data_IF_559528410522
#
_entry.id   IF_559528410522
#
_cell.length_a   1.000
_cell.length_b   1.000
_cell.length_c   1.000
_cell.angle_alpha   90.00
_cell.angle_beta   90.00
_cell.angle_gamma   90.00
#
_symmetry.space_group_name_H-M   'P 1'
#
loop_
_entity.id
_entity.type
_entity.pdbx_description
1 polymer ?
#
# COMPACT_ATOMS: atom_id res chain seq x y z
N UNK A 1 -1.55 -33.14 -4.96
CA UNK A 1 -2.52 -32.09 -5.72
C UNK A 1 -1.82 -30.51 -5.44
N UNK A 2 -1.63 -30.21 -6.79
CA UNK A 2 -1.19 -28.77 -6.16
C UNK A 2 -2.76 -27.81 -6.56
N UNK A 3 -3.67 -27.45 -5.40
CA UNK A 3 -4.41 -26.60 -4.77
C UNK A 3 -4.15 -25.06 -6.18
N UNK A 4 -4.41 -25.19 -7.33
CA UNK A 4 -4.49 -23.66 -7.75
C UNK A 4 -5.56 -23.03 -7.30
N UNK A 5 -5.14 -21.64 -6.89
CA UNK A 5 -6.36 -21.08 -6.43
C UNK A 5 -7.24 -20.08 -7.51
N UNK A 6 -8.15 -20.49 -7.55
CA UNK A 6 -8.86 -19.82 -8.20
C UNK A 6 -8.69 -18.09 -8.24
N UNK A 7 -8.60 -17.59 -9.88
CA UNK A 7 -8.49 -16.32 -9.78
C UNK A 7 -9.63 -14.94 -8.48
N UNK A 8 -11.05 -15.53 -8.40
CA UNK A 8 -11.58 -14.95 -7.54
C UNK A 8 -11.19 -15.24 -6.39
N UNK A 9 -10.42 -16.44 -5.78
CA UNK A 9 -9.90 -16.46 -4.08
C UNK A 9 -9.23 -15.71 -3.78
N UNK A 10 -8.24 -15.72 -4.80
CA UNK A 10 -7.10 -14.89 -4.98
C UNK A 10 -7.35 -13.53 -4.62
N UNK A 11 -8.29 -13.16 -5.70
CA UNK A 11 -8.87 -11.41 -5.51
C UNK A 11 -9.50 -11.55 -4.15
N UNK A 12 -10.20 -11.94 -3.41
CA UNK A 12 -11.32 -12.41 -2.56
C UNK A 12 -9.68 -12.10 -0.93
N UNK A 13 -9.10 -13.08 -1.17
CA UNK A 13 -7.82 -12.98 -0.27
C UNK A 13 -6.58 -11.35 -0.48
N UNK A 14 -6.57 -11.03 -1.88
CA UNK A 14 -5.68 -9.76 -1.52
C UNK A 14 -6.80 -8.43 -1.12
N UNK A 15 -7.99 -8.55 -1.43
CA UNK A 15 -8.89 -7.23 -0.93
C UNK A 15 -8.94 -7.97 1.16
N UNK A 16 -9.28 -8.66 1.25
CA UNK A 16 -9.33 -9.11 2.95
C UNK A 16 -7.68 -8.49 3.40
N UNK A 17 -6.69 -8.52 3.10
CA UNK A 17 -5.07 -8.28 2.84
C UNK A 17 -5.34 -6.76 3.13
N UNK A 18 -5.65 -6.32 1.97
CA UNK A 18 -5.65 -4.85 1.75
C UNK A 18 -6.37 -4.42 3.05
N UNK A 19 -7.81 -4.75 3.20
CA UNK A 19 -8.48 -4.48 4.20
C UNK A 19 -8.06 -4.13 5.34
N UNK A 20 -7.58 -5.50 5.99
CA UNK A 20 -6.57 -5.52 7.30
C UNK A 20 -5.38 -4.85 7.24
N UNK A 21 -4.46 -4.45 6.10
CA UNK A 21 -3.43 -3.57 6.35
C UNK A 21 -3.80 -2.13 6.29
N UNK A 22 -5.17 -1.68 6.25
CA UNK A 22 -5.67 -0.35 5.79
C UNK A 22 -6.09 -0.96 7.77
N UNK A 23 -6.77 -1.45 8.37
CA UNK A 23 -6.78 -1.19 9.64
C UNK A 23 -5.91 -0.89 10.62
N UNK A 24 -4.29 -2.05 10.25
CA UNK A 24 -3.55 -1.93 10.97
C UNK A 24 -2.61 -0.39 11.13
N UNK A 25 -2.90 0.19 9.25
CA UNK A 25 -2.03 1.30 9.39
C UNK A 25 -2.87 2.53 10.17
N UNK A 26 -4.10 2.73 10.14
CA UNK A 26 -4.95 3.77 11.09
C UNK A 26 -4.86 3.80 12.92
N UNK A 27 -3.81 2.89 13.30
CA UNK A 27 -3.71 3.11 14.56
C UNK A 27 -2.56 2.98 15.11
N UNK A 28 -1.68 2.75 13.73
CA UNK A 28 -0.23 3.86 14.07
C UNK A 28 0.21 5.16 14.20
N UNK A 29 1.01 5.92 15.15
CA UNK A 29 1.09 7.09 15.18
C UNK A 29 1.45 7.70 13.79
N UNK A 30 1.66 9.28 13.69
CA UNK A 30 1.89 10.17 12.65
C UNK A 30 3.27 9.35 12.24
N UNK A 31 3.87 10.18 13.48
CA UNK A 31 5.60 9.64 13.08
C UNK A 31 6.14 7.83 12.12
N UNK A 32 5.43 7.25 12.53
CA UNK A 32 5.43 5.87 11.96
C UNK A 32 4.80 5.89 10.75
N UNK A 33 3.93 6.51 10.75
CA UNK A 33 3.07 6.65 9.23
C UNK A 33 3.96 7.58 7.92
N UNK A 34 4.32 8.72 8.82
CA UNK A 34 5.54 9.07 7.92
C UNK A 34 6.33 8.13 7.31
N UNK A 35 6.94 7.64 8.39
CA UNK A 35 8.67 6.76 7.74
C UNK A 35 8.19 5.64 6.44
N UNK A 36 6.48 5.37 7.00
CA UNK A 36 5.79 4.51 5.84
C UNK A 36 6.23 4.59 4.77
N UNK A 37 5.34 6.02 4.47
CA UNK A 37 5.40 6.67 3.90
C UNK A 37 6.77 7.32 2.35
N UNK A 38 7.71 7.77 3.28
CA UNK A 38 9.05 8.03 2.74
C UNK A 38 9.82 6.49 2.11
N UNK A 39 9.50 5.27 3.39
CA UNK A 39 10.11 4.35 2.23
C UNK A 39 9.02 3.69 1.53
N UNK A 40 7.90 3.91 1.18
CA UNK A 40 7.27 3.65 0.12
C UNK A 40 7.47 4.57 -1.44
N UNK A 41 7.63 5.52 -1.16
CA UNK A 41 7.96 6.72 -2.30
C UNK A 41 9.35 6.04 -2.54
N UNK A 42 10.45 5.40 -1.79
CA UNK A 42 11.72 4.96 -2.29
C UNK A 42 11.60 3.84 -2.63
N UNK A 43 10.64 2.78 -2.64
CA UNK A 43 10.60 1.69 -3.58
C UNK A 43 10.09 1.11 -4.22
N UNK A 44 8.75 2.40 -4.49
CA UNK A 44 7.90 2.26 -5.91
C UNK A 44 9.06 2.24 -7.06
N UNK A 45 9.62 2.95 -7.56
CA UNK A 45 10.53 2.69 -8.66
C UNK A 45 11.58 1.67 -8.42
N UNK A 46 12.07 0.87 -7.48
CA UNK A 46 12.52 -0.29 -7.33
C UNK A 46 12.18 -1.55 -8.04
N UNK A 47 10.33 -1.61 -7.37
CA UNK A 47 9.60 -2.70 -7.75
C UNK A 47 9.07 -2.25 -9.47
N UNK A 48 9.17 -1.20 -9.64
CA UNK A 48 8.51 -1.07 -11.08
C UNK A 48 9.86 -1.66 -12.36
N UNK A 49 11.08 -0.75 -11.62
CA UNK A 49 12.44 -1.32 -12.76
C UNK A 49 12.02 -2.61 -12.74
N UNK A 50 11.80 -3.26 -11.78
CA UNK A 50 11.85 -5.18 -11.83
C UNK A 50 11.05 -5.35 -13.06
N UNK A 51 9.59 -5.13 -12.65
CA UNK A 51 8.58 -5.05 -13.71
C UNK A 51 8.70 -4.83 -14.87
N UNK A 52 10.18 -3.69 -15.31
CA UNK A 52 10.04 -3.38 -16.75
C UNK A 52 11.32 -4.65 -17.09
N UNK A 53 11.87 -4.43 -16.00
CA UNK A 53 13.16 -5.82 -16.59
C UNK A 53 12.68 -7.54 -16.55
N UNK A 54 11.36 -7.53 -16.23
CA UNK A 54 10.79 -8.94 -16.25
C UNK A 54 10.06 -8.73 -17.59
N UNK A 55 9.80 -10.09 -17.87
CA UNK A 55 7.99 -10.01 -19.05
C UNK A 55 6.84 -9.87 -18.20
N UNK A 56 6.77 -8.76 -17.88
CA UNK A 56 5.81 -8.30 -17.28
C UNK A 56 5.09 -7.53 -18.69
N UNK A 57 4.30 -7.39 -18.97
CA UNK A 57 2.84 -6.78 -20.09
C UNK A 57 3.08 -5.46 -19.63
N UNK A 58 2.50 -4.76 -20.74
CA UNK A 58 2.73 -3.32 -20.48
C UNK A 58 1.08 -3.30 -19.43
N UNK A 59 0.28 -3.77 -19.54
CA UNK A 59 -1.04 -3.62 -18.95
C UNK A 59 -0.65 -4.07 -17.15
N UNK A 60 0.29 -5.25 -16.82
CA UNK A 60 1.23 -5.20 -15.69
C UNK A 60 1.83 -3.81 -15.28
N UNK A 61 2.48 -3.25 -15.97
CA UNK A 61 3.46 -2.27 -15.73
C UNK A 61 2.07 -0.89 -15.46
N UNK A 62 0.94 -0.47 -16.05
CA UNK A 62 -0.03 0.12 -15.98
C UNK A 62 -0.65 -0.23 -14.55
N UNK A 63 -1.51 -1.39 -14.02
CA UNK A 63 -1.75 -1.59 -13.45
C UNK A 63 -1.18 -1.57 -11.75
N UNK A 64 0.30 -1.76 -12.09
CA UNK A 64 1.04 -1.37 -10.87
C UNK A 64 0.85 0.09 -10.41
N UNK A 65 1.44 1.04 -11.50
CA UNK A 65 1.29 2.38 -11.25
C UNK A 65 0.34 3.19 -11.03
N UNK A 66 -1.15 2.45 -11.59
CA UNK A 66 -2.30 3.00 -11.32
C UNK A 66 -2.41 2.00 -9.01
N UNK A 67 -2.09 1.21 -8.83
CA UNK A 67 -2.17 1.07 -7.61
C UNK A 67 -1.33 1.22 -6.59
N UNK A 68 0.45 1.80 -7.33
CA UNK A 68 1.02 2.61 -6.79
C UNK A 68 0.13 3.93 -6.39
N UNK A 69 -0.21 4.84 -6.93
CA UNK A 69 -0.88 6.00 -7.07
C UNK A 69 -2.10 5.91 -6.10
N UNK A 70 -3.08 4.90 -6.13
CA UNK A 70 -4.13 4.36 -4.89
C UNK A 70 -3.28 4.91 -3.26
N UNK A 71 -2.48 3.76 -3.54
CA UNK A 71 -1.82 3.55 -2.50
C UNK A 71 -1.37 4.56 -1.42
N UNK A 72 -0.42 5.25 -2.76
CA UNK A 72 -0.08 6.79 -1.81
C UNK A 72 -1.54 7.70 -1.48
N UNK A 73 -1.67 7.77 -2.36
CA UNK A 73 -2.78 8.83 -1.81
C UNK A 73 -3.80 7.94 -0.35
N UNK A 74 -4.28 7.02 -0.53
CA UNK A 74 -4.54 6.31 0.93
C UNK A 74 -3.29 6.53 2.12
N UNK A 75 -2.40 6.61 1.90
CA UNK A 75 -1.10 6.64 2.92
C UNK A 75 -1.10 7.74 3.33
N UNK A 76 -1.44 9.09 2.85
CA UNK A 76 -1.19 10.35 2.56
C UNK A 76 -2.42 10.63 3.57
N UNK A 77 -3.61 10.05 3.19
CA UNK A 77 -5.07 10.76 3.78
C UNK A 77 -5.07 9.96 5.45
N UNK A 78 -4.67 8.58 5.49
CA UNK A 78 -4.09 7.87 7.18
C UNK A 78 -3.25 8.90 7.88
N UNK A 79 -2.16 9.37 7.06
CA UNK A 79 -1.04 10.33 7.93
C UNK A 79 -1.48 11.05 8.03
N UNK A 80 -2.59 12.10 7.78
CA UNK A 80 -2.62 13.20 7.59
C UNK A 80 -4.10 13.08 9.20
N UNK A 81 -4.92 12.07 9.12
CA UNK A 81 -6.00 11.47 10.39
C UNK A 81 -5.36 11.35 11.50
N UNK A 82 -3.62 10.57 11.34
CA UNK A 82 -3.45 10.50 12.57
C UNK A 82 -2.24 11.45 12.71
N UNK A 83 -2.06 12.62 12.05
CA UNK A 83 -1.64 14.28 12.81
C UNK A 83 -2.67 14.65 13.50
N UNK A 84 -3.95 14.42 13.41
CA UNK A 84 -4.72 15.21 13.95
C UNK A 84 -5.08 14.37 15.35
N UNK A 85 -5.39 13.27 14.99
CA UNK A 85 -5.67 12.36 16.37
C UNK A 85 -4.29 12.03 17.48
N UNK A 86 -3.09 12.81 17.06
CA UNK A 86 -2.52 12.54 17.79
C UNK A 86 -2.18 13.86 18.13
N UNK A 87 -2.20 15.28 17.50
CA UNK A 87 -2.07 16.34 17.74
C UNK A 87 -3.25 16.80 19.27
N UNK A 88 -4.83 16.11 19.19
CA UNK A 88 -5.67 15.84 19.80
C UNK A 88 -5.37 15.26 21.59
N UNK A 89 -4.58 14.11 21.09
CA UNK A 89 -3.90 13.57 22.08
C UNK A 89 -2.64 13.88 23.01
N UNK A 90 -2.17 15.08 22.60
CA UNK A 90 -1.02 15.62 23.58
C UNK A 90 0.37 14.88 22.56
N UNK A 91 0.01 14.30 21.71
CA UNK A 91 1.94 13.42 21.46
C UNK A 91 2.63 13.85 20.51
N UNK A 92 2.29 15.15 19.76
CA UNK A 92 3.29 15.26 18.92
C UNK A 92 4.23 16.50 19.36
#
# INVERSE_FOLDING_TARGET
MDEQISPDRLQGQLIASAVLLEAVLRTLPAQSLKAIRQEFEKNGPEVEGHLLNSQGSEAMLDAYRSHVGSTKELLTQIHQQAIFRDSAAGRL
#
